data_IF_709139390657
#
_entry.id   IF_709139390657
#
_cell.length_a   1.000
_cell.length_b   1.000
_cell.length_c   1.000
_cell.angle_alpha   90.00
_cell.angle_beta   90.00
_cell.angle_gamma   90.00
#
_symmetry.space_group_name_H-M   'P 1'
#
loop_
_entity.id
_entity.type
_entity.pdbx_description
1 polymer ?
#
# COMPACT_ATOMS: atom_id res chain seq x y z
N UNK A 1 13.05 -11.98 0.48
CA UNK A 1 11.48 -12.23 0.11
C UNK A 1 10.85 -13.93 1.59
N UNK A 2 11.72 -14.89 0.76
CA UNK A 2 11.53 -16.18 1.19
C UNK A 2 11.44 -15.87 3.12
N UNK A 3 12.52 -14.97 3.58
CA UNK A 3 11.76 -15.12 5.40
C UNK A 3 11.16 -14.13 5.62
N UNK A 4 10.56 -13.10 4.64
CA UNK A 4 9.14 -12.52 4.94
C UNK A 4 8.08 -12.97 4.47
N UNK A 5 8.26 -13.97 3.94
CA UNK A 5 7.00 -14.83 3.81
C UNK A 5 6.84 -15.94 4.94
N UNK A 6 7.88 -16.35 5.73
CA UNK A 6 7.99 -17.25 6.67
C UNK A 6 7.37 -16.55 8.14
N UNK A 7 7.44 -14.86 7.89
CA UNK A 7 7.22 -14.04 8.88
C UNK A 7 5.62 -13.39 8.76
N UNK A 8 4.72 -14.91 8.16
CA UNK A 8 3.09 -14.20 7.22
C UNK A 8 3.38 -12.61 7.29
N UNK A 9 4.31 -11.59 7.01
CA UNK A 9 4.40 -10.37 5.91
C UNK A 9 4.13 -10.12 4.57
N UNK A 10 3.09 -10.43 3.92
CA UNK A 10 2.64 -10.69 2.67
C UNK A 10 2.85 -8.90 2.21
N UNK A 11 2.29 -8.41 3.06
CA UNK A 11 2.39 -7.00 2.26
C UNK A 11 3.90 -6.43 1.95
N UNK A 12 4.75 -6.62 2.72
CA UNK A 12 6.55 -6.02 2.95
C UNK A 12 6.65 -6.86 1.81
N UNK A 13 6.67 -8.64 1.46
CA UNK A 13 7.11 -9.56 0.47
C UNK A 13 6.99 -8.62 -0.72
N UNK A 14 5.46 -8.46 -1.13
CA UNK A 14 4.58 -7.80 -2.25
C UNK A 14 5.18 -6.59 -2.65
N UNK A 15 5.80 -5.85 -1.64
CA UNK A 15 6.53 -4.04 -1.92
C UNK A 15 7.69 -4.36 -2.18
N UNK A 16 8.38 -5.25 -1.93
CA UNK A 16 10.03 -5.93 -1.99
C UNK A 16 9.76 -6.32 -3.63
N UNK A 17 8.96 -7.55 -4.14
CA UNK A 17 9.06 -7.68 -5.40
C UNK A 17 8.57 -7.08 -6.10
N UNK A 18 7.71 -5.98 -6.12
CA UNK A 18 7.10 -5.02 -7.11
C UNK A 18 8.72 -3.47 -7.27
N UNK A 19 8.95 -3.53 -6.04
CA UNK A 19 10.02 -2.71 -6.50
C UNK A 19 11.12 -3.12 -6.89
N UNK A 20 11.60 -4.92 -6.78
CA UNK A 20 12.36 -5.41 -7.75
C UNK A 20 12.00 -5.39 -9.15
N UNK A 21 10.78 -5.81 -9.28
CA UNK A 21 10.43 -5.74 -10.37
C UNK A 21 10.54 -4.52 -11.20
N UNK A 22 10.47 -3.55 -10.80
CA UNK A 22 10.25 -2.08 -11.15
C UNK A 22 11.84 -2.06 -11.79
N UNK A 23 13.01 -1.98 -10.88
CA UNK A 23 13.88 -1.88 -11.15
C UNK A 23 14.86 -3.31 -12.45
N UNK A 24 14.47 -4.22 -12.41
CA UNK A 24 14.47 -5.13 -13.23
C UNK A 24 14.44 -5.14 -14.55
N UNK A 25 12.72 -4.27 -14.87
CA UNK A 25 12.37 -3.72 -15.94
C UNK A 25 13.50 -2.54 -16.56
N UNK A 26 13.89 -1.58 -15.73
CA UNK A 26 14.50 -0.12 -15.98
C UNK A 26 15.93 -0.85 -16.38
N UNK A 27 16.31 -1.97 -16.12
CA UNK A 27 17.50 -2.30 -16.21
C UNK A 27 17.48 -3.50 -17.51
N UNK A 28 16.26 -2.65 -18.40
CA UNK A 28 16.41 -3.58 -20.10
C UNK A 28 16.09 -4.88 -19.96
N UNK A 29 16.19 -5.84 -18.77
CA UNK A 29 16.14 -7.27 -18.73
C UNK A 29 15.00 -7.55 -19.35
N UNK A 30 14.89 -9.40 -19.75
CA UNK A 30 13.69 -9.90 -20.36
C UNK A 30 12.63 -9.73 -19.81
N UNK A 31 11.45 -9.28 -20.30
CA UNK A 31 10.22 -9.37 -19.57
C UNK A 31 9.44 -10.53 -19.14
N UNK A 32 9.88 -11.71 -19.98
CA UNK A 32 9.67 -12.95 -19.88
C UNK A 32 9.59 -13.74 -18.21
N UNK A 33 11.08 -13.27 -17.57
CA UNK A 33 11.31 -13.30 -16.42
C UNK A 33 10.37 -12.68 -15.31
N UNK A 34 9.79 -11.49 -15.44
CA UNK A 34 8.76 -10.71 -14.57
C UNK A 34 7.69 -11.52 -14.84
N UNK A 35 7.41 -12.11 -16.55
CA UNK A 35 6.11 -12.66 -16.62
C UNK A 35 6.02 -13.93 -15.40
N UNK A 36 7.23 -14.58 -15.32
CA UNK A 36 7.59 -16.07 -14.44
C UNK A 36 7.49 -15.98 -13.58
N UNK A 37 7.83 -14.54 -12.98
CA UNK A 37 7.97 -14.33 -11.60
C UNK A 37 6.37 -14.17 -11.03
N UNK A 38 5.70 -12.74 -11.52
CA UNK A 38 4.52 -12.70 -11.31
C UNK A 38 3.51 -13.67 -11.19
N UNK A 39 3.79 -15.14 -12.53
CA UNK A 39 3.29 -16.23 -12.87
C UNK A 39 3.10 -17.26 -11.56
N UNK A 40 4.36 -17.46 -10.61
CA UNK A 40 5.11 -18.23 -9.49
C UNK A 40 4.32 -17.31 -8.48
N UNK A 41 4.51 -16.12 -8.34
CA UNK A 41 3.62 -15.14 -7.41
C UNK A 41 1.96 -15.52 -7.23
N UNK A 42 1.52 -15.44 -8.20
CA UNK A 42 -0.08 -16.35 -8.55
C UNK A 42 -0.52 -17.47 -7.97
N UNK A 43 0.65 -18.21 -8.73
CA UNK A 43 0.78 -19.46 -7.77
C UNK A 43 0.89 -19.96 -6.65
N UNK A 44 1.99 -19.52 -6.04
CA UNK A 44 2.10 -19.22 -4.62
C UNK A 44 0.84 -18.61 -3.70
N UNK A 45 0.55 -17.53 -4.01
CA UNK A 45 -0.70 -17.11 -3.49
C UNK A 45 -2.16 -17.84 -3.34
N UNK A 46 -2.46 -18.87 -4.65
CA UNK A 46 -3.25 -19.45 -4.55
C UNK A 46 -2.69 -20.87 -3.83
N UNK A 47 -1.73 -21.50 -3.86
CA UNK A 47 -1.26 -22.17 -2.68
C UNK A 47 -1.49 -21.70 -1.61
N UNK A 48 -1.32 -21.05 -1.12
CA UNK A 48 -1.35 -19.89 0.03
C UNK A 48 -2.98 -19.88 0.89
N UNK A 49 -3.76 -19.35 -0.28
CA UNK A 49 -5.01 -19.44 0.00
C UNK A 49 -5.68 -20.93 0.45
N UNK A 50 -5.19 -22.01 -0.19
CA UNK A 50 -6.06 -23.50 -0.17
C UNK A 50 -5.16 -23.96 1.02
N UNK A 51 -3.84 -23.49 1.68
CA UNK A 51 -3.13 -24.41 2.91
C UNK A 51 -3.18 -23.45 3.95
N UNK A 52 -3.31 -22.15 4.26
CA UNK A 52 -2.99 -21.20 4.98
C UNK A 52 -4.94 -20.57 5.38
N UNK A 53 -5.43 -20.82 6.59
CA UNK A 53 -6.56 -20.47 6.95
C UNK A 53 -6.61 -18.93 7.32
N UNK A 54 -5.32 -18.32 7.69
CA UNK A 54 -5.10 -17.05 8.15
C UNK A 54 -5.16 -16.29 6.38
N UNK A 55 -4.19 -16.49 5.87
CA UNK A 55 -4.36 -15.84 4.37
C UNK A 55 -5.52 -15.85 3.67
N UNK A 56 -6.29 -17.21 4.15
CA UNK A 56 -7.79 -17.46 3.24
C UNK A 56 -9.01 -16.37 4.16
N UNK A 57 -8.77 -16.04 5.45
CA UNK A 57 -9.52 -15.72 6.23
C UNK A 57 -9.27 -13.85 5.96
N UNK A 58 -7.98 -13.86 5.63
CA UNK A 58 -7.67 -12.45 4.92
C UNK A 58 -8.13 -11.81 3.55
N UNK A 59 -8.38 -12.94 2.55
CA UNK A 59 -8.84 -12.62 1.08
C UNK A 59 -10.42 -12.98 1.56
N UNK A 60 -11.16 -13.40 1.72
CA UNK A 60 -12.59 -13.86 2.11
C UNK A 60 -12.76 -12.33 3.18
N UNK A 61 -12.40 -12.07 3.97
CA UNK A 61 -12.56 -10.93 4.80
C UNK A 61 -12.29 -9.53 3.80
N UNK A 62 -12.02 -9.07 2.81
CA UNK A 62 -11.60 -8.60 2.40
C UNK A 62 -12.43 -8.27 0.87
N UNK A 63 -13.01 -9.77 0.09
CA UNK A 63 -13.64 -9.52 -1.10
C UNK A 63 -15.62 -10.03 -0.21
N UNK A 64 -15.31 -10.03 1.24
CA UNK A 64 -16.75 -9.57 1.77
C UNK A 64 -17.18 -7.96 1.14
N UNK A 65 -18.77 -8.07 0.88
CA UNK A 65 -19.14 -7.03 0.83
C UNK A 65 -19.44 -6.09 2.12
N UNK A 66 -19.46 -6.78 3.38
CA UNK A 66 -19.69 -6.08 4.45
C UNK A 66 -18.82 -5.93 5.41
N UNK A 67 -18.32 -4.45 5.04
CA UNK A 67 -17.21 -4.39 5.82
C UNK A 67 -17.79 -3.89 7.72
N UNK A 68 -17.13 -5.29 8.40
CA UNK A 68 -17.50 -4.74 9.56
C UNK A 68 -16.91 -3.52 10.22
N UNK A 69 -17.92 -2.95 10.48
CA UNK A 69 -17.71 -1.66 11.40
C UNK A 69 -16.92 -1.43 12.60
N UNK A 70 -16.73 -2.57 13.14
CA UNK A 70 -15.75 -2.81 14.10
C UNK A 70 -14.62 -3.56 14.63
N UNK A 71 -14.29 -3.59 12.99
CA UNK A 71 -12.38 -3.91 12.60
C UNK A 71 -11.52 -2.44 11.76
N UNK A 72 -10.61 -2.59 11.86
CA UNK A 72 -9.16 -1.26 11.33
C UNK A 72 -10.04 -0.92 10.41
N UNK A 73 -10.78 -1.42 9.20
CA UNK A 73 -11.02 -0.98 8.23
C UNK A 73 -12.21 -0.45 8.46
N UNK A 74 -12.88 -0.89 8.76
CA UNK A 74 -14.45 -0.25 9.33
C UNK A 74 -14.19 1.16 9.98
N UNK A 75 -13.45 1.51 10.69
CA UNK A 75 -13.37 2.14 11.76
C UNK A 75 -12.44 3.66 10.61
N UNK A 76 -11.53 2.89 9.87
CA UNK A 76 -10.81 3.90 9.10
C UNK A 76 -12.06 4.47 7.56
N UNK A 77 -12.39 3.24 7.45
CA UNK A 77 -13.85 3.97 6.33
C UNK A 77 -14.71 4.84 7.02
N UNK A 78 -15.29 4.76 8.33
CA UNK A 78 -16.14 6.05 9.23
C UNK A 78 -15.47 7.05 9.19
N UNK A 79 -14.21 7.14 9.39
CA UNK A 79 -13.48 8.68 9.73
C UNK A 79 -13.40 9.20 8.54
N UNK A 80 -13.20 8.66 7.53
CA UNK A 80 -13.60 9.11 6.05
C UNK A 80 -14.67 9.51 5.84
N UNK A 81 -15.54 8.85 5.69
CA UNK A 81 -17.07 9.04 5.39
C UNK A 81 -17.53 10.24 6.70
N UNK A 82 -17.29 9.95 7.92
CA UNK A 82 -17.46 11.67 8.88
C UNK A 82 -16.29 12.69 8.40
N UNK A 83 -15.37 12.60 8.02
CA UNK A 83 -14.78 13.62 7.73
C UNK A 83 -15.05 14.82 6.52
N UNK A 84 -15.83 14.08 5.53
CA UNK A 84 -16.62 14.69 4.38
C UNK A 84 -15.42 15.26 3.50
N UNK A 85 -15.83 16.30 2.45
CA UNK A 85 -15.23 17.26 2.11
C UNK A 85 -13.98 17.89 2.81
N UNK A 86 -14.36 18.17 4.17
CA UNK A 86 -13.39 19.38 4.78
C UNK A 86 -12.72 18.98 5.92
N UNK A 87 -13.77 18.16 6.59
CA UNK A 87 -12.92 17.49 8.11
C UNK A 87 -13.96 17.82 8.88
N UNK A 88 -14.19 17.69 10.01
CA UNK A 88 -14.87 17.72 11.56
C UNK A 88 -13.73 18.75 12.07
N UNK A 89 -12.70 19.41 11.91
CA UNK A 89 -12.07 20.47 12.32
C UNK A 89 -10.93 19.53 13.24
N UNK A 90 -9.81 20.15 13.36
CA UNK A 90 -8.73 19.60 14.20
C UNK A 90 -9.19 19.34 15.09
N UNK A 91 -8.68 18.13 16.01
CA UNK A 91 -8.94 17.40 17.55
C UNK A 91 -10.33 16.87 17.37
N UNK A 92 -11.49 17.42 16.56
CA UNK A 92 -12.74 17.28 16.51
C UNK A 92 -12.89 15.52 15.73
N UNK A 93 -11.90 15.51 15.62
CA UNK A 93 -12.22 13.35 15.21
C UNK A 93 -12.60 12.51 16.44
N UNK A 94 -12.94 11.55 16.40
CA UNK A 94 -13.86 10.50 17.29
C UNK A 94 -12.93 9.34 16.51
N UNK A 95 -13.04 8.81 15.73
CA UNK A 95 -12.11 7.52 15.37
C UNK A 95 -10.66 7.11 15.85
N UNK A 96 -9.85 8.18 16.20
CA UNK A 96 -8.42 8.34 16.35
C UNK A 96 -8.51 7.13 17.71
N UNK A 97 -9.55 7.58 18.38
CA UNK A 97 -9.04 6.87 19.82
C UNK A 97 -9.37 5.69 19.92
N UNK A 98 -10.63 4.97 18.93
CA UNK A 98 -11.29 3.77 18.58
C UNK A 98 -9.81 2.78 17.99
N UNK A 99 -9.50 3.67 16.85
CA UNK A 99 -8.24 2.97 15.90
C UNK A 99 -6.73 2.69 16.09
N UNK A 100 -6.94 0.83 16.47
CA UNK A 100 -5.47 1.16 16.70
C UNK A 100 -4.67 1.45 15.43
N UNK A 101 -3.39 1.82 15.37
CA UNK A 101 -2.17 2.31 14.93
C UNK A 101 -2.70 3.59 13.98
N UNK A 102 -3.75 4.14 14.41
CA UNK A 102 -3.59 5.11 14.26
C UNK A 102 -2.88 6.68 13.90
N UNK A 103 -1.79 6.36 14.14
CA UNK A 103 -0.70 7.26 14.29
C UNK A 103 0.27 6.72 12.94
N UNK A 104 0.22 5.30 12.32
CA UNK A 104 1.05 4.97 11.54
C UNK A 104 0.14 4.41 10.13
N UNK A 105 -0.58 3.07 10.19
CA UNK A 105 -1.12 2.52 8.94
C UNK A 105 -2.34 3.47 8.67
N UNK A 106 -3.08 3.98 9.73
CA UNK A 106 -4.19 5.01 9.14
C UNK A 106 -4.08 6.55 8.95
N UNK A 107 -2.95 6.91 9.23
CA UNK A 107 -2.61 8.41 9.56
C UNK A 107 -3.77 8.89 8.75
N UNK A 108 -4.01 8.24 7.09
CA UNK A 108 -4.38 8.85 5.93
C UNK A 108 -5.91 9.14 6.39
N UNK A 109 -6.44 7.89 7.03
CA UNK A 109 -7.68 7.80 7.68
C UNK A 109 -8.35 9.14 8.66
N UNK A 110 -7.47 9.30 9.61
CA UNK A 110 -7.37 10.12 10.28
C UNK A 110 -7.21 11.74 9.53
N UNK A 111 -6.43 12.03 9.04
CA UNK A 111 -6.15 13.38 8.14
C UNK A 111 -7.54 13.34 7.41
N UNK A 112 -8.10 12.70 6.79
CA UNK A 112 -9.64 12.46 6.21
C UNK A 112 -10.23 12.92 7.15
N UNK A 113 -10.51 12.12 8.60
CA UNK A 113 -11.52 12.67 8.92
C UNK A 113 -11.42 14.03 9.89
N UNK A 114 -10.11 14.61 10.19
CA UNK A 114 -9.92 16.16 10.73
C UNK A 114 -9.98 17.27 10.00
N UNK A 115 -9.70 16.69 8.52
CA UNK A 115 -8.92 17.82 7.67
C UNK A 115 -9.83 17.54 6.33
N UNK A 116 -10.54 16.30 6.27
CA UNK A 116 -11.45 16.51 4.87
C UNK A 116 -10.77 15.87 3.46
N UNK A 117 -11.65 15.52 2.84
CA UNK A 117 -10.83 14.64 1.60
C UNK A 117 -10.05 15.66 0.43
N UNK A 118 -10.15 16.87 0.86
CA UNK A 118 -9.28 17.82 0.24
C UNK A 118 -8.31 17.93 0.09
N UNK A 119 -7.22 17.79 1.56
CA UNK A 119 -5.99 17.96 2.10
C UNK A 119 -5.73 16.31 2.06
N UNK A 120 -6.30 15.35 2.21
CA UNK A 120 -6.02 13.95 1.27
C UNK A 120 -5.55 13.74 -0.21
N UNK A 121 -6.47 14.67 -0.72
CA UNK A 121 -5.90 14.71 -2.51
C UNK A 121 -4.76 15.58 -2.44
N UNK A 122 -4.68 16.61 -1.62
CA UNK A 122 -3.42 17.31 -1.72
C UNK A 122 -1.59 16.87 -1.43
N UNK A 123 -1.94 15.61 -0.10
CA UNK A 123 -0.77 14.63 -0.05
C UNK A 123 -0.59 13.27 -1.33
N UNK A 124 -1.61 13.10 -1.69
CA UNK A 124 -1.69 12.41 -2.81
C UNK A 124 -1.18 12.97 -4.11
N UNK A 125 -1.62 14.11 -4.19
CA UNK A 125 -0.52 14.83 -5.76
C UNK A 125 0.39 15.22 -5.07
N UNK A 126 1.18 15.48 -4.00
CA UNK A 126 2.35 15.48 -3.51
C UNK A 126 3.37 14.07 -3.33
N UNK A 127 2.84 13.41 -3.13
CA UNK A 127 3.42 11.89 -3.52
C UNK A 127 3.24 11.56 -4.80
N UNK A 128 2.78 11.37 -5.32
CA UNK A 128 2.10 11.18 -6.83
C UNK A 128 3.65 12.29 -7.68
N UNK A 129 3.65 13.61 -7.48
CA UNK A 129 4.32 14.54 -8.00
C UNK A 129 5.92 13.79 -7.48
N UNK A 130 6.48 13.77 -6.68
CA UNK A 130 7.56 13.71 -6.21
C UNK A 130 8.21 12.10 -6.90
N UNK A 131 7.41 11.34 -6.70
CA UNK A 131 7.44 9.98 -7.41
C UNK A 131 7.55 10.16 -8.63
N UNK A 132 6.93 10.48 -9.58
CA UNK A 132 6.71 10.75 -10.95
C UNK A 132 7.84 11.69 -11.76
N UNK A 133 8.02 12.72 -11.29
CA UNK A 133 9.35 13.53 -11.00
C UNK A 133 10.52 12.97 -10.61
N UNK A 134 10.84 12.22 -9.82
CA UNK A 134 11.73 11.16 -9.63
C UNK A 134 12.09 10.15 -10.25
N UNK A 135 11.33 9.62 -11.03
CA UNK A 135 11.17 8.75 -11.96
C UNK A 135 11.79 9.27 -13.71
N UNK A 136 11.24 10.17 -13.68
CA UNK A 136 11.05 10.62 -14.78
C UNK A 136 12.96 11.35 -15.04
N UNK A 137 13.20 12.02 -14.09
CA UNK A 137 14.83 12.72 -13.72
C UNK A 137 16.19 11.02 -13.91
N UNK A 138 15.59 9.95 -13.07
CA UNK A 138 16.14 8.86 -13.28
C UNK A 138 16.51 7.85 -14.61
N UNK A 139 15.17 7.82 -14.86
CA UNK A 139 15.23 7.22 -16.95
C UNK A 139 16.59 7.72 -17.78
N UNK A 140 16.98 9.29 -17.28
CA UNK A 140 17.46 9.90 -17.81
C UNK A 140 18.93 10.11 -17.55
N UNK A 141 18.95 9.41 -16.47
CA UNK A 141 20.63 9.51 -15.52
C UNK A 141 21.44 8.31 -16.47
N UNK A 142 22.59 8.88 -16.57
CA UNK A 142 23.34 8.16 -17.58
C UNK A 142 24.46 6.80 -16.37
N UNK A 143 24.47 7.18 -15.43
CA UNK A 143 25.32 6.11 -14.34
C UNK A 143 24.28 5.44 -13.97
N UNK A 144 24.44 4.11 -15.00
CA UNK A 144 23.36 2.77 -14.66
C UNK A 144 23.40 2.54 -12.82
N UNK A 145 24.48 2.52 -12.10
CA UNK A 145 23.85 2.30 -10.59
C UNK A 145 23.62 3.47 -10.08
N UNK A 146 23.27 4.60 -10.00
CA UNK A 146 22.51 5.92 -9.71
C UNK A 146 20.97 5.87 -10.16
N UNK A 147 20.87 5.49 -11.85
CA UNK A 147 19.74 5.06 -11.97
C UNK A 147 18.98 4.00 -11.94
N UNK A 148 19.44 2.46 -11.42
CA UNK A 148 19.03 1.96 -10.67
C UNK A 148 18.36 1.67 -9.12
N UNK A 149 19.45 2.16 -8.57
CA UNK A 149 19.42 2.44 -7.30
C UNK A 149 18.36 3.37 -6.83
N UNK A 150 18.31 4.94 -7.55
CA UNK A 150 17.24 6.06 -7.44
C UNK A 150 16.27 4.61 -7.63
N UNK A 151 15.54 4.70 -8.80
CA UNK A 151 14.52 4.15 -9.37
C UNK A 151 13.66 2.84 -8.52
N UNK A 152 15.11 2.30 -7.68
CA UNK A 152 13.99 0.99 -6.54
C UNK A 152 13.71 1.81 -5.11
N UNK A 153 14.31 3.15 -4.97
CA UNK A 153 14.14 4.06 -3.34
C UNK A 153 12.94 4.95 -4.67
N UNK A 154 12.65 5.41 -5.45
CA UNK A 154 11.55 5.80 -5.94
C UNK A 154 10.10 5.43 -6.45
N UNK A 155 10.40 3.92 -6.56
CA UNK A 155 9.70 2.64 -6.46
C UNK A 155 8.97 2.55 -5.39
N UNK A 156 9.60 2.04 -4.30
CA UNK A 156 9.66 1.87 -3.04
C UNK A 156 9.18 2.66 -2.20
N UNK A 157 9.30 4.54 -2.45
CA UNK A 157 8.72 5.37 -1.85
C UNK A 157 6.97 5.53 -2.75
N UNK A 158 7.01 5.16 -3.81
CA UNK A 158 5.48 5.57 -4.49
C UNK A 158 5.16 4.28 -4.43
N UNK A 159 5.23 2.91 -4.05
CA UNK A 159 4.47 1.98 -4.20
C UNK A 159 3.62 1.79 -2.11
N UNK A 160 4.48 2.25 -1.36
CA UNK A 160 4.37 2.18 -0.06
C UNK A 160 3.37 3.41 0.50
N UNK A 161 3.44 4.20 -0.37
CA UNK A 161 2.30 5.30 -0.13
C UNK A 161 1.17 5.31 -1.02
N UNK A 162 1.29 4.12 -2.00
CA UNK A 162 0.06 3.59 -3.01
C UNK A 162 -0.52 2.43 -1.90
N UNK A 163 0.03 1.66 -1.54
CA UNK A 163 -0.44 0.94 -0.98
C UNK A 163 -0.97 0.78 0.40
N UNK A 164 -0.49 2.16 1.29
CA UNK A 164 -1.40 2.58 2.73
C UNK A 164 -2.53 3.11 2.07
N UNK A 165 -2.42 4.03 1.54
CA UNK A 165 -3.39 4.85 0.58
C UNK A 165 -4.27 4.04 0.06
N UNK A 166 -4.11 2.49 -0.67
CA UNK A 166 -5.06 1.81 -0.84
C UNK A 166 -5.69 1.00 -0.05
N UNK A 167 -5.05 0.56 1.20
CA UNK A 167 -5.63 0.08 2.42
C UNK A 167 -6.42 1.21 3.31
N UNK A 168 -5.90 2.05 3.38
CA UNK A 168 -6.88 3.69 3.73
C UNK A 168 -8.12 3.53 3.07
N UNK A 169 -8.44 3.92 1.85
CA UNK A 169 -9.69 3.47 0.94
C UNK A 169 -9.95 2.12 0.81
N UNK A 170 -9.84 1.19 1.54
CA UNK A 170 -10.68 -0.52 1.83
C UNK A 170 -10.48 -1.01 -0.27
N UNK A 171 -9.30 -0.07 -1.36
CA UNK A 171 -8.89 -0.74 -2.57
C UNK A 171 -8.23 -2.00 -1.99
N UNK A 172 -7.33 -2.03 -1.28
CA UNK A 172 -6.64 -3.33 -1.09
C UNK A 172 -6.58 -3.95 0.62
N UNK A 173 -6.39 -5.15 0.97
CA UNK A 173 -6.43 -5.78 2.23
C UNK A 173 -5.58 -5.10 3.46
N UNK A 174 -5.83 -5.10 4.51
CA UNK A 174 -5.18 -4.33 5.76
C UNK A 174 -3.62 -5.11 4.98
N UNK A 175 -2.80 -4.70 5.52
CA UNK A 175 -1.41 -5.22 5.87
C UNK A 175 -1.36 -5.70 7.49
N UNK A 176 -0.71 -6.90 7.10
CA UNK A 176 -1.44 -8.09 8.38
C UNK A 176 -0.23 -7.55 9.43
N UNK A 177 -0.62 -6.91 10.53
CA UNK A 177 0.25 -6.53 11.28
C UNK A 177 -0.15 -8.02 12.47
N UNK A 178 0.98 -7.78 12.78
CA UNK A 178 1.19 -9.09 13.77
C UNK A 178 0.47 -8.46 15.45
#
# INVERSE_FOLDING_TARGET
VAFLVTQPDFGQASLVLASWGIMYFVAGAPILILVAIAGATVFGGTLAYQHSEHFARRIDGFLSADVDPTTQLGYAANAIQEGGFFGVGVGGGTVKWSLPDAHTDFIIAVAAEEYGLVLVLVVILLFMTVTVRSMYRLIRERDPFTRLAGTGLAALFGLQALINLGVAAQLLPAKGMT
#
